data_IF_340085136986
#
_entry.id   IF_340085136986
#
_cell.length_a   1.000
_cell.length_b   1.000
_cell.length_c   1.000
_cell.angle_alpha   90.00
_cell.angle_beta   90.00
_cell.angle_gamma   90.00
#
_symmetry.space_group_name_H-M   'P 1'
#
loop_
_entity.id
_entity.type
_entity.pdbx_description
1 polymer ?
#
# COMPACT_ATOMS: atom_id res chain seq x y z
N UNK A 1 -4.19 -17.05 -4.60
CA UNK A 1 -3.71 -16.51 -5.68
C UNK A 1 -3.25 -14.76 -5.82
N UNK A 2 -2.78 -14.46 -6.65
CA UNK A 2 -1.83 -13.23 -6.56
C UNK A 2 -2.61 -12.55 -8.00
N UNK A 3 -2.52 -11.58 -7.65
CA UNK A 3 -3.23 -10.58 -8.61
C UNK A 3 -2.56 -8.94 -8.54
N UNK A 4 -2.48 -8.37 -9.53
CA UNK A 4 -1.71 -7.21 -9.75
C UNK A 4 -2.56 -6.32 -10.45
N UNK A 5 -2.56 -5.03 -10.09
CA UNK A 5 -2.95 -3.86 -10.87
C UNK A 5 -2.22 -2.58 -10.25
N UNK A 6 -3.11 -1.71 -11.06
CA UNK A 6 -2.35 -0.18 -10.99
C UNK A 6 -3.20 0.77 -10.03
N UNK A 7 -2.53 1.65 -9.92
CA UNK A 7 -3.49 2.90 -8.80
C UNK A 7 -4.38 2.94 -9.04
N UNK A 8 -5.19 3.31 -7.60
CA UNK A 8 -6.70 3.20 -7.48
C UNK A 8 -6.94 4.93 -7.54
N UNK A 9 -6.51 5.70 -7.12
CA UNK A 9 -6.55 6.73 -6.47
C UNK A 9 -8.07 6.82 -5.63
N UNK A 10 -7.97 5.97 -4.57
CA UNK A 10 -9.19 5.68 -3.81
C UNK A 10 -10.60 4.86 -4.73
N UNK A 11 -10.31 4.64 -5.86
CA UNK A 11 -11.58 3.87 -6.91
C UNK A 11 -11.48 2.49 -6.81
N UNK A 12 -12.42 1.66 -6.05
CA UNK A 12 -12.33 0.29 -5.57
C UNK A 12 -13.35 -0.16 -6.11
N UNK A 13 -14.49 0.20 -7.24
CA UNK A 13 -15.55 -0.24 -7.77
C UNK A 13 -15.01 -1.25 -8.43
N UNK A 14 -13.58 -1.35 -9.55
CA UNK A 14 -12.89 -2.41 -10.04
C UNK A 14 -12.36 -3.43 -9.69
N UNK A 15 -12.06 -3.23 -8.32
CA UNK A 15 -11.98 -4.54 -7.20
C UNK A 15 -13.47 -5.25 -7.30
N UNK A 16 -13.51 -4.43 -6.53
CA UNK A 16 -15.40 -4.97 -6.07
C UNK A 16 -15.33 -6.29 -7.46
N UNK A 17 -15.83 -5.21 -8.51
CA UNK A 17 -16.53 -6.17 -9.42
C UNK A 17 -15.57 -7.72 -9.86
N UNK A 18 -14.30 -7.41 -9.92
CA UNK A 18 -13.27 -8.33 -9.67
C UNK A 18 -13.57 -9.45 -9.00
N UNK A 19 -13.98 -8.99 -7.12
CA UNK A 19 -13.65 -10.22 -6.23
C UNK A 19 -15.01 -10.81 -6.93
N UNK A 20 -15.90 -10.74 -7.34
CA UNK A 20 -17.62 -10.92 -7.43
C UNK A 20 -17.21 -11.86 -8.66
N UNK A 21 -16.62 -11.35 -10.21
CA UNK A 21 -16.20 -12.19 -11.16
C UNK A 21 -15.37 -13.29 -10.97
N UNK A 22 -14.53 -13.31 -9.96
CA UNK A 22 -13.22 -13.91 -10.06
C UNK A 22 -13.49 -14.83 -8.47
N UNK A 23 -14.60 -14.68 -7.67
CA UNK A 23 -14.92 -15.57 -6.73
C UNK A 23 -13.58 -15.71 -5.72
N UNK A 24 -13.03 -14.20 -5.67
CA UNK A 24 -11.95 -14.48 -4.68
C UNK A 24 -12.29 -14.62 -3.46
N UNK A 25 -11.09 -14.91 -2.10
CA UNK A 25 -11.36 -15.16 -0.85
C UNK A 25 -10.27 -14.01 -0.25
N UNK A 26 -10.42 -14.17 1.20
CA UNK A 26 -9.14 -13.47 1.78
C UNK A 26 -7.93 -14.32 1.81
N UNK A 27 -7.20 -15.63 1.16
CA UNK A 27 -6.54 -15.76 0.72
C UNK A 27 -5.79 -15.81 -0.48
N UNK A 28 -6.65 -15.10 -1.62
CA UNK A 28 -6.50 -14.16 -2.65
C UNK A 28 -5.56 -12.74 -2.34
N UNK A 29 -4.49 -12.40 -3.51
CA UNK A 29 -3.93 -11.35 -2.84
C UNK A 29 -3.86 -10.21 -3.60
N UNK A 30 -4.57 -8.99 -4.03
CA UNK A 30 -4.22 -7.84 -4.99
C UNK A 30 -3.52 -7.40 -4.64
N UNK A 31 -2.16 -6.75 -5.09
CA UNK A 31 -1.20 -5.71 -5.20
C UNK A 31 -1.68 -4.81 -5.65
N UNK A 32 -1.83 -3.82 -5.58
CA UNK A 32 -1.74 -2.13 -5.49
C UNK A 32 -0.69 -1.59 -6.00
N UNK A 33 -0.02 -1.33 -6.93
CA UNK A 33 1.28 -0.67 -7.61
C UNK A 33 1.40 0.95 -7.14
N UNK A 34 0.73 0.95 -5.79
CA UNK A 34 1.22 2.88 -5.92
C UNK A 34 -0.50 3.08 -6.04
N UNK A 35 -0.55 4.68 -5.17
CA UNK A 35 -1.51 5.40 -5.16
C UNK A 35 -3.01 4.15 -5.20
N UNK A 36 -3.03 3.78 -3.69
CA UNK A 36 -4.27 3.08 -3.35
C UNK A 36 -5.30 4.30 -3.05
N UNK A 37 -4.54 5.50 -2.46
CA UNK A 37 -5.24 6.53 -1.77
C UNK A 37 -6.46 6.28 -1.13
N UNK A 38 -6.12 5.03 -0.10
CA UNK A 38 -6.55 4.71 1.72
C UNK A 38 -6.43 5.99 2.36
N UNK A 39 -5.19 6.13 2.29
CA UNK A 39 -4.52 7.30 3.48
C UNK A 39 -5.17 8.82 2.89
N UNK A 40 -5.74 9.23 2.13
CA UNK A 40 -5.71 10.46 1.16
C UNK A 40 -6.08 11.48 1.90
N UNK A 41 -7.51 11.14 2.31
CA UNK A 41 -8.95 12.50 2.80
C UNK A 41 -8.30 12.73 4.35
N UNK A 42 -8.00 11.87 5.01
CA UNK A 42 -7.95 11.74 6.21
C UNK A 42 -9.25 11.55 7.00
N UNK A 43 -9.13 11.17 8.24
CA UNK A 43 -10.42 11.41 9.62
C UNK A 43 -11.58 10.05 8.76
N UNK A 44 -12.84 10.99 8.97
CA UNK A 44 -14.04 9.48 8.07
C UNK A 44 -13.77 8.90 7.49
N UNK A 45 -13.69 10.17 6.11
CA UNK A 45 -13.23 9.61 4.31
C UNK A 45 -12.53 8.25 4.68
N UNK A 46 -10.94 8.08 4.91
CA UNK A 46 -10.38 7.38 5.19
C UNK A 46 -10.75 6.16 5.68
N UNK A 47 -11.61 6.04 6.93
CA UNK A 47 -12.50 5.06 7.75
C UNK A 47 -13.56 4.90 6.96
N UNK A 48 -14.39 5.51 6.74
CA UNK A 48 -15.37 4.74 5.80
C UNK A 48 -14.82 3.71 4.73
N UNK A 49 -14.17 4.28 4.14
CA UNK A 49 -12.94 3.90 2.88
C UNK A 49 -12.33 2.37 3.51
N UNK A 50 -11.79 2.21 4.47
CA UNK A 50 -11.65 1.15 5.05
C UNK A 50 -12.31 0.38 5.11
N UNK A 51 -13.51 0.56 6.21
CA UNK A 51 -14.74 0.32 6.38
C UNK A 51 -15.31 -0.84 4.94
N UNK A 52 -15.71 -0.06 3.67
CA UNK A 52 -15.98 -0.95 2.93
C UNK A 52 -15.08 -2.06 2.50
N UNK A 53 -13.56 -1.45 2.60
CA UNK A 53 -12.17 -1.92 2.12
C UNK A 53 -12.72 -3.70 2.83
N UNK A 54 -12.76 -3.35 4.07
CA UNK A 54 -12.70 -4.79 4.86
C UNK A 54 -13.87 -5.74 4.43
N UNK A 55 -14.88 -5.86 3.36
CA UNK A 55 -15.67 -6.52 3.50
C UNK A 55 -15.45 -7.44 1.94
N UNK A 56 -13.99 -6.20 0.86
CA UNK A 56 -13.25 -6.95 0.09
C UNK A 56 -12.96 -9.07 0.72
N UNK A 57 -13.81 -9.41 0.17
CA UNK A 57 -13.18 -10.80 0.34
C UNK A 57 -12.00 -11.16 -0.46
N UNK A 58 -11.09 -10.44 -0.32
CA UNK A 58 -9.65 -10.62 -0.65
C UNK A 58 -8.58 -10.04 -0.08
N UNK A 59 -7.34 -10.04 0.14
CA UNK A 59 -6.63 -9.02 0.86
C UNK A 59 -5.32 -8.52 -0.26
N UNK A 60 -5.74 -7.39 0.42
CA UNK A 60 -5.13 -5.99 -0.52
C UNK A 60 -4.04 -5.66 0.35
N UNK A 61 -3.25 -6.13 -1.08
CA UNK A 61 -1.60 -5.75 -0.34
C UNK A 61 -0.90 -4.40 -1.51
N UNK A 62 -0.72 -3.36 -0.32
CA UNK A 62 -0.43 -1.89 -1.11
C UNK A 62 1.18 -1.43 -1.28
N UNK A 63 1.91 -1.45 -1.91
CA UNK A 63 2.43 -0.49 -2.81
C UNK A 63 1.93 1.05 -2.17
N UNK A 64 2.67 2.04 -1.80
CA UNK A 64 2.53 3.19 -1.56
C UNK A 64 2.84 4.09 -2.58
N UNK A 65 2.39 5.05 -3.21
CA UNK A 65 3.01 5.87 -4.73
C UNK A 65 2.91 7.29 -3.57
N UNK A 66 2.58 7.99 -4.11
CA UNK A 66 2.84 9.90 -4.37
C UNK A 66 1.45 10.87 -3.81
N UNK A 67 0.27 9.51 -4.12
CA UNK A 67 -0.60 10.30 -3.36
C UNK A 67 -1.67 9.74 -2.13
N UNK A 68 -0.92 9.59 -1.19
CA UNK A 68 -1.10 9.23 -0.02
C UNK A 68 -0.52 9.00 1.13
N UNK A 69 -0.69 9.34 2.43
CA UNK A 69 -0.02 9.36 3.68
C UNK A 69 0.61 7.78 3.93
N UNK A 70 1.65 8.46 4.38
CA UNK A 70 2.79 6.74 5.08
C UNK A 70 1.87 6.09 6.59
N UNK A 71 1.92 4.96 5.77
CA UNK A 71 1.09 4.01 7.58
C UNK A 71 1.89 4.39 8.33
N UNK A 72 3.21 4.57 8.44
CA UNK A 72 4.19 4.28 9.58
C UNK A 72 4.28 5.61 10.43
N UNK A 73 3.67 6.78 9.61
CA UNK A 73 3.13 7.99 10.35
C UNK A 73 1.61 8.23 11.26
N UNK A 74 1.05 7.15 10.79
CA UNK A 74 -0.41 6.69 11.20
C UNK A 74 -0.09 6.13 12.48
N UNK A 75 -0.82 6.70 14.11
CA UNK A 75 -0.41 5.99 15.11
C UNK A 75 -1.59 4.92 15.34
N UNK A 76 -2.35 4.62 14.74
CA UNK A 76 -3.45 3.42 14.30
C UNK A 76 -2.53 2.08 13.92
N UNK A 77 -1.86 2.79 13.09
CA UNK A 77 -1.27 1.37 12.21
C UNK A 77 -0.20 0.94 13.34
N UNK A 78 -0.05 -0.67 13.38
CA UNK A 78 0.81 -1.65 13.65
C UNK A 78 1.63 -2.11 12.74
N UNK A 79 2.96 -2.66 12.95
CA UNK A 79 3.85 -3.80 12.38
C UNK A 79 3.41 -5.24 12.35
N UNK A 80 3.33 -5.60 11.28
CA UNK A 80 3.03 -7.69 11.02
C UNK A 80 4.36 -8.23 10.26
N UNK A 81 4.38 -9.17 10.59
CA UNK A 81 5.19 -10.11 10.08
C UNK A 81 4.28 -11.28 8.91
N UNK A 82 4.84 -11.01 7.66
CA UNK A 82 4.06 -11.43 6.45
C UNK A 82 4.63 -11.85 5.36
N UNK A 83 4.42 -12.49 4.75
CA UNK A 83 5.10 -13.32 3.82
C UNK A 83 6.55 -13.40 3.90
N UNK A 84 7.40 -13.48 5.07
CA UNK A 84 8.39 -13.00 5.51
C UNK A 84 9.39 -11.88 5.35
N UNK A 85 8.31 -10.83 5.52
CA UNK A 85 8.47 -9.27 5.40
C UNK A 85 7.92 -8.51 6.04
N UNK A 86 8.02 -7.48 6.56
CA UNK A 86 7.18 -6.13 7.65
C UNK A 86 5.90 -5.77 6.58
N UNK A 87 4.69 -5.75 7.28
CA UNK A 87 3.81 -5.30 6.65
C UNK A 87 2.95 -4.04 7.93
N UNK A 88 2.65 -2.57 7.19
CA UNK A 88 1.84 -2.01 7.80
C UNK A 88 0.33 -2.30 8.07
N UNK A 89 -0.40 -2.64 8.91
CA UNK A 89 -2.11 -3.33 9.30
C UNK A 89 -2.80 -2.72 10.22
N UNK A 90 -4.11 -2.23 10.04
CA UNK A 90 -4.58 -2.04 11.75
C UNK A 90 -5.54 -3.23 11.51
N UNK A 91 -5.51 -3.87 13.07
CA UNK A 91 -6.58 -4.74 13.87
C UNK A 91 -8.04 -4.91 13.11
N UNK A 92 -8.25 -3.77 12.85
CA UNK A 92 -9.79 -3.41 12.48
C UNK A 92 -9.65 -4.07 11.14
N UNK A 93 -9.03 -3.91 10.71
CA UNK A 93 -9.28 -3.95 8.52
C UNK A 93 -7.96 -5.24 8.61
N UNK A 94 -8.06 -6.32 8.42
CA UNK A 94 -7.10 -7.38 8.36
C UNK A 94 -6.78 -7.09 7.39
N UNK A 95 -7.77 -7.52 6.21
CA UNK A 95 -7.14 -7.64 4.96
C UNK A 95 -6.93 -6.51 3.97
N UNK A 96 -6.68 -5.79 4.85
CA UNK A 96 -5.73 -4.08 4.34
C UNK A 96 -4.07 -3.96 4.76
N UNK A 97 -2.88 -4.21 3.91
CA UNK A 97 -1.69 -4.42 4.32
C UNK A 97 -0.63 -3.35 3.22
N UNK A 98 -0.26 -2.25 3.79
CA UNK A 98 0.79 -1.93 3.15
C UNK A 98 2.26 -2.69 3.34
N UNK A 99 2.80 -2.92 2.21
CA UNK A 99 4.34 -2.66 2.18
C UNK A 99 4.93 -1.74 2.65
N UNK A 100 6.17 -2.50 3.94
CA UNK A 100 7.05 -1.24 4.42
C UNK A 100 8.20 -1.51 2.88
N UNK A 101 8.70 -0.26 2.90
CA UNK A 101 10.24 -0.64 2.20
C UNK A 101 10.87 -0.90 2.19
N UNK A 102 11.98 -2.04 1.29
CA UNK A 102 12.97 -2.64 1.62
C UNK A 102 12.57 -3.96 1.82
N UNK A 103 11.34 -4.51 1.91
CA UNK A 103 11.09 -5.82 2.77
C UNK A 103 11.16 -6.76 1.83
N UNK A 104 11.89 -7.81 1.56
CA UNK A 104 11.51 -9.11 0.85
C UNK A 104 10.13 -9.79 1.45
N UNK A 105 9.53 -10.01 0.08
CA UNK A 105 8.49 -11.04 0.76
C UNK A 105 9.07 -12.26 -0.11
N UNK A 106 8.18 -13.05 0.15
CA UNK A 106 7.38 -14.64 -0.47
C UNK A 106 6.33 -15.15 -0.92
N UNK A 107 6.34 -14.30 -1.98
CA UNK A 107 4.54 -14.23 -2.84
C UNK A 107 5.11 -15.59 -4.04
N UNK A 108 3.94 -16.81 -3.33
CA UNK A 108 4.22 -17.83 -4.52
C UNK A 108 5.34 -18.15 -4.81
N UNK A 109 6.33 -18.17 -3.56
CA UNK A 109 7.65 -18.89 -3.94
C UNK A 109 8.45 -18.09 -4.72
N UNK A 110 8.23 -17.08 -4.80
CA UNK A 110 9.00 -16.12 -5.37
C UNK A 110 9.54 -15.14 -4.24
N UNK A 111 11.15 -14.51 -4.34
CA UNK A 111 11.09 -13.68 -3.85
C UNK A 111 10.85 -12.29 -4.51
N UNK A 112 10.67 -11.42 -3.94
CA UNK A 112 9.83 -9.94 -4.13
C UNK A 112 10.04 -8.95 -3.37
N UNK A 113 10.75 -8.14 -4.07
CA UNK A 113 11.48 -6.93 -3.06
C UNK A 113 10.24 -5.42 -3.34
N UNK A 114 10.19 -5.07 -2.09
CA UNK A 114 8.98 -3.99 -2.37
C UNK A 114 9.56 -2.53 -2.33
N UNK A 115 9.30 -1.46 -2.97
CA UNK A 115 9.83 -0.15 -2.97
C UNK A 115 9.04 0.74 -3.68
N UNK A 116 8.00 1.34 -2.53
CA UNK A 116 7.34 2.35 -2.61
C UNK A 116 7.90 3.83 -3.24
N UNK A 117 6.84 4.92 -3.36
CA UNK A 117 7.13 6.28 -3.78
C UNK A 117 6.83 6.79 -4.77
N UNK A 118 7.13 8.16 -5.51
CA UNK A 118 6.67 8.68 -6.52
C UNK A 118 7.39 10.10 -6.32
N UNK A 119 7.95 10.49 -7.52
CA UNK A 119 7.80 12.54 -7.46
C UNK A 119 6.50 12.80 -7.89
N UNK A 120 6.02 13.75 -7.44
CA UNK A 120 4.85 14.21 -7.38
C UNK A 120 5.50 15.95 -8.33
N UNK A 121 5.01 15.61 -9.69
CA UNK A 121 4.92 16.68 -10.33
C UNK A 121 3.83 18.03 -10.24
N UNK A 122 2.75 17.55 -9.59
CA UNK A 122 1.93 18.48 -9.49
C UNK A 122 2.11 18.84 -7.86
N UNK A 123 2.85 18.68 -7.12
CA UNK A 123 3.32 19.13 -5.37
C UNK A 123 3.20 21.07 -5.81
N UNK A 124 3.51 21.63 -6.42
CA UNK A 124 3.26 23.18 -6.62
C UNK A 124 1.93 23.26 -6.69
N UNK A 125 0.90 22.70 -7.32
CA UNK A 125 -0.50 22.94 -7.30
C UNK A 125 -1.12 22.75 -6.15
N UNK A 126 -0.82 20.61 -5.70
CA UNK A 126 -1.43 20.51 -4.13
C UNK A 126 -0.99 21.43 -2.77
N UNK A 127 0.12 22.11 -2.92
CA UNK A 127 0.59 23.21 -1.97
C UNK A 127 -0.09 24.54 -2.09
N UNK A 128 -0.17 24.61 -2.98
CA UNK A 128 -1.08 26.07 -3.23
C UNK A 128 -2.45 26.15 -3.19
N UNK A 129 -3.59 24.96 -3.71
CA UNK A 129 -4.82 24.94 -3.07
C UNK A 129 -4.89 24.07 -1.54
N UNK A 130 -3.94 23.53 -1.69
CA UNK A 130 -4.09 22.99 0.08
C UNK A 130 -4.91 21.57 -0.21
N UNK A 131 -4.46 21.43 -0.99
CA UNK A 131 -4.26 19.41 -1.45
C UNK A 131 -3.37 18.78 -0.74
N UNK A 132 -4.29 17.53 0.24
CA UNK A 132 -2.76 16.64 0.46
C UNK A 132 -1.34 16.79 -0.08
N UNK A 133 -0.28 16.59 0.41
CA UNK A 133 0.71 16.50 -0.48
C UNK A 133 2.31 16.15 0.93
N UNK A 134 2.64 15.33 0.91
CA UNK A 134 3.30 14.50 1.64
C UNK A 134 4.82 14.68 1.56
N UNK A 135 5.71 15.17 2.46
CA UNK A 135 7.42 15.46 2.64
C UNK A 135 8.03 14.40 2.11
N UNK A 136 7.66 13.20 2.50
CA UNK A 136 7.99 11.89 2.26
C UNK A 136 7.76 10.68 1.18
N UNK A 137 7.07 11.74 0.17
CA UNK A 137 6.29 10.58 -0.75
C UNK A 137 6.93 10.59 -1.84
N UNK A 138 8.42 10.64 -1.69
CA UNK A 138 9.42 9.71 -2.26
C UNK A 138 10.48 9.21 -1.23
N UNK A 139 11.19 7.72 -2.05
CA UNK A 139 12.23 6.86 -1.06
C UNK A 139 13.27 7.65 -0.42
N UNK A 140 13.08 8.19 0.76
CA UNK A 140 14.39 8.52 1.35
C UNK A 140 15.97 8.09 0.79
N UNK A 141 16.75 8.39 1.38
CA UNK A 141 18.06 7.69 0.83
C UNK A 141 18.27 6.92 2.09
N UNK A 142 17.60 6.83 3.10
CA UNK A 142 18.06 6.15 3.85
C UNK A 142 17.25 4.40 3.33
N UNK A 143 15.89 4.68 2.62
CA UNK A 143 14.85 3.75 2.45
C UNK A 143 15.92 3.24 1.06
N UNK A 144 16.86 4.11 0.48
CA UNK A 144 17.28 3.41 -0.93
C UNK A 144 18.49 2.89 -0.33
N UNK A 145 19.24 3.60 0.47
CA UNK A 145 20.70 2.36 1.21
C UNK A 145 19.83 1.17 1.85
N UNK A 146 18.83 1.50 2.48
CA UNK A 146 18.15 -0.08 3.18
C UNK A 146 18.06 -1.41 2.35
N UNK A 147 17.31 -0.52 0.64
CA UNK A 147 17.04 -1.82 -0.18
C UNK A 147 17.96 -2.41 -1.11
N UNK A 148 19.52 -1.24 -1.40
CA UNK A 148 20.66 -1.80 -1.53
C UNK A 148 21.23 -2.82 -1.26
N UNK A 149 21.25 -2.85 0.49
CA UNK A 149 21.79 -3.46 1.50
C UNK A 149 20.83 -4.94 1.56
N UNK A 150 19.74 -4.96 1.44
CA UNK A 150 18.77 -6.30 1.46
C UNK A 150 19.25 -7.01 -0.11
N UNK A 151 19.02 -5.99 -1.13
CA UNK A 151 19.52 -6.43 -2.25
C UNK A 151 21.17 -7.59 -2.63
N UNK A 152 21.69 -6.88 -1.55
CA UNK A 152 23.34 -6.98 -1.96
C UNK A 152 23.53 -8.60 -0.99
N UNK A 153 22.56 -8.73 0.33
CA UNK A 153 22.41 -10.24 1.19
C UNK A 153 22.20 -10.65 0.20
N UNK A 154 21.40 -11.25 -0.41
CA UNK A 154 20.93 -12.22 -1.39
C UNK A 154 21.49 -12.30 -2.68
N UNK A 155 22.31 -12.04 -3.14
CA UNK A 155 23.61 -12.71 -4.37
C UNK A 155 24.12 -13.80 -3.45
#
# INVERSE_FOLDING_TARGET
>A
MIYVTGDTHGKFQRITDFCEHEKTSCEDIMIILGDAGINYNGWVLDREKKELLKTLPITLFCIHGNHEQRPDTIDSYAEKRWHGGIVYWEEDYPNLLFAKDGEIFDLDGKQTIVIGGAYSIDKMIRVIYGYGWWADEQPSDEIKRYVEEQLEKRK
#
